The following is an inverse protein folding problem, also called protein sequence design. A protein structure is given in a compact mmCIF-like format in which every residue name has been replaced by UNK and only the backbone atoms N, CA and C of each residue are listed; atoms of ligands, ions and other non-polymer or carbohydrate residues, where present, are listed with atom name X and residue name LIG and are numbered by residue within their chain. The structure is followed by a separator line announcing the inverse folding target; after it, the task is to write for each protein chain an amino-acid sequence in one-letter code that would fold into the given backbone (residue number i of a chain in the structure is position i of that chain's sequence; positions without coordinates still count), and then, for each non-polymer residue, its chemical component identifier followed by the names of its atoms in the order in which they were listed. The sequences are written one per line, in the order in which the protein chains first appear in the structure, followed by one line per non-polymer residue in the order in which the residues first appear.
data_IF_179357826295
#
_entry.id   IF_179357826295
#
_cell.length_a   1.000
_cell.length_b   1.000
_cell.length_c   1.000
_cell.angle_alpha   90.00
_cell.angle_beta   90.00
_cell.angle_gamma   90.00
#
_symmetry.space_group_name_H-M   'P 1'
#
loop_
_entity.id
_entity.type
_entity.pdbx_description
1 polymer ?
#
# COMPACT_ATOMS: atom_id res chain seq x y z
N UNK A 1 -13.95 2.72 15.39
CA UNK A 1 -12.59 1.75 14.66
C UNK A 1 -13.91 1.61 13.31
N UNK A 2 -12.82 1.60 12.20
CA UNK A 2 -13.38 2.03 10.83
C UNK A 2 -14.60 1.02 10.20
N UNK A 3 -14.76 -0.22 10.76
CA UNK A 3 -15.96 -1.31 10.15
C UNK A 3 -15.20 -2.02 9.22
N UNK A 4 -13.96 -1.70 8.75
CA UNK A 4 -13.25 -3.02 7.96
C UNK A 4 -13.39 -4.64 8.54
N UNK A 5 -13.43 -5.65 7.66
CA UNK A 5 -12.99 -6.80 7.79
C UNK A 5 -11.77 -7.09 7.15
N UNK A 6 -11.26 -8.36 7.31
CA UNK A 6 -9.95 -8.99 7.23
C UNK A 6 -10.51 -9.44 5.62
N UNK A 7 -10.04 -8.48 4.89
CA UNK A 7 -9.56 -9.13 3.17
C UNK A 7 -9.95 -7.90 2.66
N UNK A 8 -11.01 -7.24 3.31
CA UNK A 8 -11.30 -5.78 2.98
C UNK A 8 -9.95 -4.76 2.23
N UNK A 9 -10.77 -4.02 0.92
CA UNK A 9 -10.03 -3.24 0.24
C UNK A 9 -10.12 -2.17 0.71
N UNK A 10 -8.98 -1.52 1.24
CA UNK A 10 -8.25 0.05 1.87
C UNK A 10 -7.92 0.93 1.29
N UNK A 11 -7.93 1.93 1.19
CA UNK A 11 -7.34 3.33 0.77
C UNK A 11 -6.09 4.10 1.68
N UNK A 12 -4.98 3.99 1.34
CA UNK A 12 -4.42 4.81 2.25
C UNK A 12 -3.61 5.99 2.10
N UNK A 13 -3.88 7.15 2.19
CA UNK A 13 -3.66 8.31 1.37
C UNK A 13 -2.73 9.08 2.29
N UNK A 14 -1.20 9.54 1.96
CA UNK A 14 -0.90 10.61 2.30
C UNK A 14 -0.94 12.25 1.66
N UNK A 15 -0.02 13.45 2.47
CA UNK A 15 0.08 14.05 1.40
C UNK A 15 0.78 14.09 -0.24
N UNK A 16 1.06 13.44 -0.34
CA UNK A 16 2.24 12.77 -1.66
C UNK A 16 1.19 11.75 -2.17
N UNK A 17 -0.01 11.34 -2.15
CA UNK A 17 -0.84 10.54 -2.88
C UNK A 17 -1.37 9.19 -2.02
N UNK A 18 -1.56 8.13 -2.47
CA UNK A 18 -2.18 7.14 -2.06
C UNK A 18 -2.43 5.79 -2.67
N UNK A 19 -2.37 4.31 -1.93
CA UNK A 19 -1.75 3.82 -2.38
C UNK A 19 -3.47 2.53 -1.96
N UNK A 20 -3.73 1.85 -3.07
CA UNK A 20 -4.98 0.58 -2.54
C UNK A 20 -4.37 -0.78 -2.12
N UNK A 21 -4.68 -0.98 -1.23
CA UNK A 21 -4.21 -2.52 -0.74
C UNK A 21 -5.55 -3.25 0.12
N UNK A 22 -5.41 -4.58 -0.03
CA UNK A 22 -6.06 -5.72 0.90
C UNK A 22 -5.55 -5.33 2.27
N UNK A 23 -6.73 -5.15 3.23
CA UNK A 23 -6.34 -5.40 4.56
C UNK A 23 -6.01 -6.37 5.42
N UNK A 24 -4.92 -7.00 6.30
CA UNK A 24 -5.08 -8.17 6.81
C UNK A 24 -5.04 -7.79 8.47
N UNK A 25 -6.07 -8.25 9.22
CA UNK A 25 -6.28 -8.23 10.56
C UNK A 25 -4.56 -9.03 11.42
N UNK A 26 -4.48 -7.84 12.34
CA UNK A 26 -3.13 -8.84 13.49
C UNK A 26 -2.85 -7.84 13.94
N UNK A 27 -3.28 -8.75 15.32
CA UNK A 27 -3.56 -8.13 16.50
C UNK A 27 -2.10 -7.64 17.11
N UNK A 28 -1.54 -8.32 16.94
CA UNK A 28 0.20 -7.93 17.10
C UNK A 28 0.09 -6.00 16.47
N UNK A 29 0.01 -5.57 16.07
CA UNK A 29 -0.18 -4.11 15.36
C UNK A 29 -0.81 -3.46 16.57
N UNK A 30 -0.19 -2.40 17.17
CA UNK A 30 -0.61 -1.70 18.02
C UNK A 30 -1.79 -0.32 17.39
N UNK A 31 -2.71 -0.26 18.50
CA UNK A 31 -4.31 0.47 17.92
C UNK A 31 -3.97 2.16 17.20
N UNK A 32 -4.40 1.85 16.21
CA UNK A 32 -4.06 3.78 15.54
C UNK A 32 -2.58 3.70 14.37
N UNK A 33 -1.75 2.73 14.55
CA UNK A 33 -0.78 2.17 13.51
C UNK A 33 -1.25 0.87 12.71
N UNK A 34 -0.64 1.36 11.08
CA UNK A 34 -0.72 0.06 10.44
C UNK A 34 0.68 -0.19 9.84
N UNK A 35 0.65 -1.73 9.07
CA UNK A 35 2.15 -2.10 8.84
C UNK A 35 2.21 -2.14 7.39
N UNK A 36 2.56 -1.61 6.49
CA UNK A 36 2.51 -2.20 5.02
C UNK A 36 3.99 -2.27 4.48
N UNK A 37 4.28 -3.43 4.24
CA UNK A 37 5.64 -4.30 3.46
C UNK A 37 5.82 -3.08 2.11
N UNK A 38 7.44 -2.46 1.71
CA UNK A 38 7.71 -1.97 1.14
C UNK A 38 8.19 -2.62 -0.55
N UNK A 39 8.29 -3.81 -0.37
CA UNK A 39 8.69 -5.21 -1.04
C UNK A 39 8.25 -5.29 -2.45
N UNK A 40 6.81 -5.04 -2.32
CA UNK A 40 6.04 -5.19 -3.61
C UNK A 40 6.36 -3.86 -4.45
N UNK A 41 5.86 -3.93 -5.86
CA UNK A 41 6.13 -3.22 -6.70
C UNK A 41 4.00 -2.31 -6.91
N UNK A 42 3.47 -3.42 -6.91
CA UNK A 42 2.40 -3.23 -7.14
C UNK A 42 1.57 -2.61 -5.94
N UNK A 43 2.36 -2.23 -4.92
CA UNK A 43 1.47 -1.92 -3.23
C UNK A 43 2.81 -0.68 -3.36
N UNK A 44 3.48 0.10 -3.91
CA UNK A 44 4.27 0.90 -3.90
C UNK A 44 4.59 2.24 -2.69
N UNK A 45 3.91 1.70 -1.61
CA UNK A 45 4.31 2.19 -0.23
C UNK A 45 5.21 3.64 -0.11
N UNK A 46 6.30 3.24 -1.29
CA UNK A 46 7.33 3.85 -0.80
C UNK A 46 7.16 5.37 -1.69
N UNK A 47 5.89 5.49 -2.44
CA UNK A 47 5.77 6.72 -2.96
C UNK A 47 4.92 7.59 -1.44
N UNK A 48 4.52 6.97 -0.59
CA UNK A 48 3.55 7.30 0.63
C UNK A 48 4.70 8.36 1.66
N UNK A 49 5.78 7.84 1.48
CA UNK A 49 7.17 8.21 2.65
C UNK A 49 7.88 9.16 2.05
N UNK A 50 8.05 9.82 3.54
CA UNK A 50 9.01 10.92 3.32
C UNK A 50 10.46 10.44 2.86
N UNK A 51 11.16 10.95 2.40
CA UNK A 51 12.66 10.99 1.78
C UNK A 51 13.63 11.62 2.55
N UNK A 52 13.05 12.56 3.43
CA UNK A 52 13.86 13.36 4.16
C UNK A 52 14.64 12.53 5.54
N UNK A 53 15.65 13.08 5.68
CA UNK A 53 16.41 12.18 6.46
C UNK A 53 16.19 13.63 7.57
N UNK A 54 16.30 12.31 8.84
CA UNK A 54 16.55 12.97 10.01
C UNK A 54 17.71 13.73 10.27
N UNK A 55 17.56 15.22 10.90
CA UNK A 55 19.36 15.91 10.91
C UNK A 55 20.06 15.62 11.93
N UNK A 56 19.55 14.62 13.04
CA UNK A 56 20.66 14.46 13.57
C UNK A 56 21.17 12.83 13.12
N UNK A 57 19.97 11.85 13.44
CA UNK A 57 20.25 10.73 12.50
C UNK A 57 20.65 10.31 11.56
N UNK A 58 20.74 10.99 10.18
CA UNK A 58 21.02 11.01 8.73
C UNK A 58 20.12 9.53 8.73
N UNK A 59 19.01 9.04 8.83
CA UNK A 59 18.66 7.85 8.23
C UNK A 59 17.09 8.59 7.59
N UNK A 60 16.68 7.82 6.61
CA UNK A 60 15.71 8.95 6.42
C UNK A 60 14.47 7.60 6.61
N UNK A 61 13.50 9.23 7.19
CA UNK A 61 12.07 8.56 7.62
C UNK A 61 10.96 7.64 7.22
N UNK A 62 11.55 6.76 6.88
CA UNK A 62 10.73 5.49 6.15
C UNK A 62 9.91 4.66 7.56
N UNK A 63 10.41 4.57 8.66
CA UNK A 63 9.64 4.28 9.33
C UNK A 63 8.21 4.32 10.01
N UNK A 64 8.03 6.21 9.81
CA UNK A 64 6.57 6.61 10.41
C UNK A 64 6.40 7.58 9.28
N UNK A 65 4.84 7.43 8.98
CA UNK A 65 4.63 8.55 7.90
C UNK A 65 3.01 9.03 8.43
N UNK A 66 2.38 10.13 8.40
CA UNK A 66 1.29 10.49 8.63
C UNK A 66 0.16 10.03 7.27
N UNK A 67 -0.49 9.10 7.97
CA UNK A 67 -1.18 8.63 6.55
C UNK A 67 -3.04 8.44 6.72
N UNK A 68 -3.99 9.03 6.07
CA UNK A 68 -5.29 9.00 6.34
C UNK A 68 -5.62 7.78 5.85
N UNK A 69 -6.48 6.65 6.71
CA UNK A 69 -7.40 5.11 5.80
C UNK A 69 -8.35 4.84 5.83
N UNK A 70 -9.17 4.78 4.58
CA UNK A 70 -10.76 4.73 3.77
C UNK A 70 -11.02 3.15 3.66
N UNK A 71 -12.06 2.82 4.09
CA UNK A 71 -12.78 1.51 3.28
C UNK A 71 -12.43 1.61 1.89
N UNK A 72 -12.47 0.61 0.84
CA UNK A 72 -12.60 0.55 -0.49
C UNK A 72 -11.20 1.24 -1.55
N UNK A 73 -11.87 1.51 -2.83
CA UNK A 73 -10.63 1.97 -3.48
C UNK A 73 -10.78 0.83 -4.63
N UNK A 74 -9.53 0.90 -5.81
CA UNK A 74 -9.14 0.29 -6.66
C UNK A 74 -7.94 -0.55 -6.48
N UNK A 75 -7.67 -1.64 -6.56
CA UNK A 75 -6.57 -2.06 -5.89
C UNK A 75 -6.14 -1.99 -7.69
N UNK A 76 -4.32 -1.64 -7.52
CA UNK A 76 -3.67 -2.00 -8.93
C UNK A 76 -3.66 -3.08 -9.42
N UNK A 77 -3.73 -3.25 -11.02
CA UNK A 77 -4.11 -4.66 -11.00
C UNK A 77 -2.10 -5.24 -11.02
N UNK A 78 -2.24 -6.73 -10.84
CA UNK A 78 -1.53 -7.49 -10.06
C UNK A 78 -0.32 -7.79 -11.47
N UNK A 79 0.99 -7.36 -11.92
CA UNK A 79 1.69 -7.93 -12.54
C UNK A 79 2.82 -8.83 -12.64
N UNK A 80 2.43 -8.71 -11.64
CA UNK A 80 4.27 -10.18 -10.84
C UNK A 80 3.65 -11.00 -9.58
N UNK A 81 4.38 -11.84 -9.57
CA UNK A 81 3.93 -13.45 -8.56
C UNK A 81 2.77 -13.30 -7.95
N UNK A 82 1.48 -13.93 -8.12
CA UNK A 82 0.57 -14.08 -7.87
C UNK A 82 -1.01 -14.04 -8.97
N UNK A 83 -0.89 -13.79 -10.46
CA UNK A 83 -1.22 -13.68 -11.16
C UNK A 83 -0.94 -13.74 -12.82
N UNK A 84 0.21 -13.04 -13.22
CA UNK A 84 0.59 -13.24 -14.37
C UNK A 84 -0.04 -12.86 -15.50
N UNK A 85 -1.69 -11.97 -15.25
CA UNK A 85 -2.81 -11.56 -16.33
C UNK A 85 -2.61 -10.93 -17.12
N UNK A 86 -1.45 -10.01 -17.39
CA UNK A 86 -0.90 -9.22 -18.16
C UNK A 86 -0.71 -9.21 -19.45
N UNK A 87 -0.25 -10.45 -19.54
CA UNK A 87 -0.10 -11.22 -21.06
C UNK A 87 -1.43 -11.95 -21.26
N UNK A 88 -2.00 -11.88 -20.70
CA UNK A 88 -3.58 -12.39 -21.08
C UNK A 88 -4.60 -10.86 -21.86
N UNK A 89 -4.47 -10.14 -21.47
CA UNK A 89 -5.06 -8.93 -21.63
C UNK A 89 -4.07 -8.27 -22.57
N UNK A 90 -2.58 -8.43 -22.63
CA UNK A 90 -1.93 -7.64 -23.70
C UNK A 90 -2.09 -8.64 -25.36
N UNK A 91 -2.48 -9.91 -25.23
CA UNK A 91 -2.72 -11.09 -26.04
C UNK A 91 -4.32 -10.72 -26.93
N UNK A 92 -5.01 -10.44 -26.12
CA UNK A 92 -6.95 -9.97 -26.63
C UNK A 92 -6.35 -8.97 -27.09
N UNK A 93 -5.76 -7.73 -26.82
CA UNK A 93 -5.72 -6.68 -27.60
C UNK A 93 -4.94 -6.90 -28.81
N UNK A 94 -4.46 -7.73 -29.64
CA UNK A 94 -3.44 -7.73 -30.31
C UNK A 94 -4.13 -8.71 -31.76
N UNK A 95 -5.59 -9.09 -31.62
CA UNK A 95 -6.54 -9.87 -32.14
C UNK A 95 -7.50 -8.44 -33.30
#
# INVERSE_FOLDING_TARGET
AMGGKPGDVITIASRRGEVVLYARADDSSPQGAIFVPFCYYEAAINRLTNAALDPFAKIPEFKYCAVKVSLGGTVAEQTSYGGGQRLESLLSTAQ
#
